data_IF_922971992599
#
_entry.id   IF_922971992599
#
_cell.length_a   1.000
_cell.length_b   1.000
_cell.length_c   1.000
_cell.angle_alpha   90.00
_cell.angle_beta   90.00
_cell.angle_gamma   90.00
#
_symmetry.space_group_name_H-M   'P 1'
#
loop_
_entity.id
_entity.type
_entity.pdbx_description
1 polymer ?
#
# COMPACT_ATOMS: atom_id res chain seq x y z
N UNK A 1 -27.89 14.69 -35.66
CA UNK A 1 -27.75 13.17 -34.91
C UNK A 1 -26.77 12.69 -34.14
N UNK A 2 -27.18 12.10 -32.83
CA UNK A 2 -25.75 11.23 -32.11
C UNK A 2 -25.91 10.19 -32.62
N UNK A 3 -24.84 9.43 -33.00
CA UNK A 3 -24.23 8.56 -33.06
C UNK A 3 -24.30 7.62 -31.93
N UNK A 4 -25.40 6.35 -31.86
CA UNK A 4 -25.99 5.86 -30.92
C UNK A 4 -24.80 4.77 -30.64
N UNK A 5 -24.40 4.86 -28.87
CA UNK A 5 -23.06 3.96 -28.95
C UNK A 5 -23.67 2.72 -29.49
N UNK A 6 -22.83 2.10 -30.03
CA UNK A 6 -23.19 0.10 -30.56
C UNK A 6 -21.40 -0.59 -29.86
N UNK A 7 -22.09 -1.48 -30.29
CA UNK A 7 -21.12 -2.81 -29.70
C UNK A 7 -19.18 -2.38 -30.80
N UNK A 8 -19.53 -2.03 -31.72
CA UNK A 8 -18.86 -1.67 -32.63
C UNK A 8 -17.82 -0.49 -32.42
N UNK A 9 -18.59 0.52 -32.37
CA UNK A 9 -17.66 1.83 -31.68
C UNK A 9 -17.33 1.36 -30.29
N UNK A 10 -17.75 0.82 -29.45
CA UNK A 10 -16.76 0.60 -28.32
C UNK A 10 -15.92 -1.00 -28.48
N UNK A 11 -15.97 -1.37 -29.16
CA UNK A 11 -15.17 -2.78 -29.57
C UNK A 11 -13.88 -1.62 -30.18
N UNK A 12 -13.89 -0.91 -31.13
CA UNK A 12 -12.75 0.30 -31.84
C UNK A 12 -12.33 0.91 -30.70
N UNK A 13 -12.85 1.32 -29.91
CA UNK A 13 -12.49 2.25 -28.94
C UNK A 13 -11.35 0.97 -28.05
N UNK A 14 -11.33 0.10 -27.63
CA UNK A 14 -10.81 -0.96 -27.13
C UNK A 14 -9.75 -1.46 -27.75
N UNK A 15 -9.83 -1.48 -28.99
CA UNK A 15 -9.06 -1.99 -30.09
C UNK A 15 -7.63 -0.91 -30.41
N UNK A 16 -8.09 -0.32 -30.21
CA UNK A 16 -6.99 1.52 -30.67
C UNK A 16 -6.42 1.46 -28.52
N UNK A 17 -6.90 1.14 -27.75
CA UNK A 17 -6.17 1.66 -26.05
C UNK A 17 -5.57 0.24 -26.18
N UNK A 18 -6.34 -1.63 -27.09
CA UNK A 18 -5.08 -2.43 -26.38
C UNK A 18 -3.61 -2.14 -26.95
N UNK A 19 -3.48 -1.05 -27.94
CA UNK A 19 -2.28 -1.22 -28.52
C UNK A 19 -1.36 -0.18 -27.45
N UNK A 20 -1.94 0.17 -26.37
CA UNK A 20 -0.83 0.76 -25.60
C UNK A 20 -1.24 0.69 -24.12
N UNK A 21 -2.58 -0.21 -23.79
CA UNK A 21 -2.28 -0.32 -22.51
C UNK A 21 -2.45 -1.77 -22.37
N UNK A 22 -1.88 -2.83 -20.86
CA UNK A 22 -1.76 -3.54 -20.57
C UNK A 22 -3.31 -4.46 -20.62
N UNK A 23 -3.54 -5.68 -20.18
CA UNK A 23 -5.10 -6.34 -20.64
C UNK A 23 -5.52 -5.98 -18.99
N UNK A 24 -5.07 -5.74 -17.93
CA UNK A 24 -5.65 -5.21 -16.88
C UNK A 24 -6.20 -4.42 -16.59
N UNK A 25 -5.44 -2.96 -17.16
CA UNK A 25 -5.81 -1.75 -17.48
C UNK A 25 -6.84 -1.69 -18.36
N UNK A 26 -7.21 -2.37 -19.58
CA UNK A 26 -7.82 -2.77 -20.58
C UNK A 26 -9.74 -3.27 -19.81
N UNK A 27 -9.29 -3.89 -19.01
CA UNK A 27 -10.62 -4.76 -18.15
C UNK A 27 -10.75 -3.65 -16.89
N UNK A 28 -9.73 -2.62 -16.08
CA UNK A 28 -10.81 -1.48 -15.70
C UNK A 28 -11.05 -0.80 -16.47
N UNK A 29 -10.00 -0.38 -17.73
CA UNK A 29 -11.65 0.96 -18.31
C UNK A 29 -12.67 0.89 -18.15
N UNK A 30 -12.68 -0.82 -19.04
CA UNK A 30 -13.97 -1.43 -19.45
C UNK A 30 -14.66 -1.16 -18.33
N UNK A 31 -14.67 -1.63 -16.54
CA UNK A 31 -15.23 -2.08 -15.64
C UNK A 31 -16.12 -0.47 -15.33
N UNK A 32 -15.13 0.75 -15.41
CA UNK A 32 -15.10 2.13 -15.29
C UNK A 32 -15.99 2.18 -16.69
N UNK A 33 -16.30 1.97 -17.76
CA UNK A 33 -17.08 2.62 -18.92
C UNK A 33 -18.50 2.17 -18.54
N UNK A 34 -18.19 0.70 -18.35
CA UNK A 34 -19.51 -0.31 -18.07
C UNK A 34 -20.66 0.33 -17.40
N UNK A 35 -20.21 1.10 -15.94
CA UNK A 35 -20.54 1.40 -14.80
C UNK A 35 -21.26 2.68 -15.25
N UNK A 36 -20.64 3.68 -16.12
CA UNK A 36 -20.80 4.79 -16.81
C UNK A 36 -22.14 5.04 -17.61
N UNK A 37 -21.65 3.83 -18.53
CA UNK A 37 -22.91 4.08 -20.04
C UNK A 37 -23.86 3.62 -19.58
N UNK A 38 -24.24 2.51 -18.34
CA UNK A 38 -25.11 2.24 -17.71
C UNK A 38 -26.02 3.08 -16.86
N UNK A 39 -25.32 3.96 -16.50
CA UNK A 39 -25.92 4.97 -15.60
C UNK A 39 -26.59 6.16 -16.75
N UNK A 40 -25.76 6.80 -17.68
CA UNK A 40 -25.71 7.91 -18.13
C UNK A 40 -26.53 7.50 -19.31
N UNK A 41 -26.60 6.12 -20.16
CA UNK A 41 -27.14 5.52 -21.02
C UNK A 41 -28.11 4.34 -20.87
N UNK A 42 -28.21 3.94 -19.65
CA UNK A 42 -29.43 2.80 -19.59
C UNK A 42 -28.80 1.73 -20.35
N UNK A 43 -27.71 1.50 -20.86
CA UNK A 43 -27.19 0.52 -21.59
C UNK A 43 -26.07 -0.29 -21.01
N UNK A 44 -26.63 -1.61 -20.91
CA UNK A 44 -25.41 -2.76 -20.24
C UNK A 44 -24.77 -3.37 -21.38
N UNK A 45 -22.93 -2.88 -21.42
CA UNK A 45 -22.26 -3.33 -22.56
C UNK A 45 -21.90 -4.93 -22.26
N UNK A 46 -21.76 -5.33 -20.72
CA UNK A 46 -21.98 -6.91 -20.46
C UNK A 46 -22.42 -7.58 -21.72
N UNK A 47 -23.83 -7.25 -22.09
CA UNK A 47 -24.24 -7.92 -22.92
C UNK A 47 -23.40 -8.50 -24.57
N UNK A 48 -22.14 -7.30 -24.70
CA UNK A 48 -21.39 -7.46 -25.88
C UNK A 48 -20.48 -8.25 -26.20
N UNK A 49 -20.64 -9.45 -26.87
CA UNK A 49 -20.13 -10.92 -26.83
C UNK A 49 -18.95 -10.43 -27.36
N UNK A 50 -18.95 -9.32 -28.41
CA UNK A 50 -17.08 -9.51 -29.38
C UNK A 50 -16.56 -8.67 -28.35
N UNK A 51 -16.86 -7.92 -27.82
CA UNK A 51 -16.26 -6.96 -26.93
C UNK A 51 -15.19 -7.57 -25.57
N UNK A 52 -16.08 -8.49 -24.96
CA UNK A 52 -15.75 -9.45 -23.79
C UNK A 52 -14.84 -10.18 -24.51
N UNK A 53 -15.07 -11.25 -25.02
CA UNK A 53 -14.21 -12.14 -26.12
C UNK A 53 -12.84 -11.20 -26.33
N UNK A 54 -12.87 -10.30 -27.13
CA UNK A 54 -12.08 -9.90 -27.52
C UNK A 54 -10.80 -9.12 -26.08
N UNK A 55 -11.22 -8.73 -25.36
CA UNK A 55 -10.68 -8.58 -24.03
C UNK A 55 -10.56 -9.39 -23.16
N UNK A 56 -10.96 -10.89 -23.23
CA UNK A 56 -10.30 -12.16 -22.59
C UNK A 56 -9.27 -12.30 -23.39
N UNK A 57 -8.99 -12.20 -24.68
CA UNK A 57 -7.66 -12.62 -25.50
C UNK A 57 -6.67 -11.98 -25.03
N UNK A 58 -6.69 -10.55 -25.18
CA UNK A 58 -5.95 -10.30 -24.39
C UNK A 58 -5.37 -10.26 -23.00
N UNK A 59 -5.61 -11.38 -22.31
CA UNK A 59 -5.00 -11.89 -21.13
C UNK A 59 -4.17 -13.24 -21.66
N UNK A 60 -4.36 -13.72 -22.28
CA UNK A 60 -3.78 -14.86 -23.03
C UNK A 60 -2.64 -15.54 -22.51
N UNK A 61 -1.45 -14.22 -22.89
CA UNK A 61 -0.31 -13.96 -22.61
C UNK A 61 0.33 -13.10 -21.37
N UNK A 62 -0.86 -12.39 -21.08
CA UNK A 62 -0.55 -11.42 -19.48
C UNK A 62 -0.05 -12.06 -18.67
N UNK A 63 1.78 -12.02 -18.35
CA UNK A 63 2.46 -12.15 -16.82
C UNK A 63 2.26 -11.01 -16.33
N UNK A 64 1.80 -10.86 -14.74
CA UNK A 64 2.17 -9.71 -13.97
C UNK A 64 3.17 -9.65 -13.35
N UNK A 65 4.03 -8.05 -13.76
CA UNK A 65 5.34 -8.10 -13.36
C UNK A 65 4.72 -7.62 -12.01
N UNK A 66 5.74 -8.79 -11.08
CA UNK A 66 5.79 -8.61 -9.22
C UNK A 66 7.31 -8.42 -9.02
N UNK A 67 7.21 -7.15 -7.98
CA UNK A 67 8.72 -7.08 -7.38
C UNK A 67 9.17 -8.04 -6.54
N UNK A 68 9.85 -7.90 -6.65
CA UNK A 68 10.87 -8.71 -5.51
C UNK A 68 10.62 -8.43 -4.36
N UNK A 69 10.90 -9.74 -3.04
CA UNK A 69 10.12 -9.43 -1.81
C UNK A 69 11.59 -9.88 -1.31
N UNK A 70 11.75 -9.01 0.15
CA UNK A 70 12.61 -9.10 1.12
C UNK A 70 12.67 -10.19 1.88
N UNK A 71 13.63 -11.12 2.45
CA UNK A 71 13.38 -12.05 3.30
C UNK A 71 13.49 -12.04 4.17
N UNK A 72 13.20 -12.83 5.17
CA UNK A 72 13.40 -12.57 6.73
C UNK A 72 14.90 -11.92 7.36
N UNK A 73 15.59 -12.76 6.13
CA UNK A 73 17.62 -12.34 6.36
C UNK A 73 17.86 -10.95 6.57
N UNK A 74 17.30 -10.29 4.91
CA UNK A 74 17.22 -8.91 4.80
C UNK A 74 16.47 -8.19 5.79
N UNK A 75 15.72 -8.51 6.19
CA UNK A 75 14.96 -7.61 7.25
C UNK A 75 15.61 -7.61 8.71
N UNK A 76 15.91 -8.61 8.86
CA UNK A 76 16.99 -8.96 10.27
C UNK A 76 18.17 -7.77 10.32
N UNK A 77 18.64 -8.14 9.16
CA UNK A 77 20.11 -7.68 8.89
C UNK A 77 19.81 -6.09 9.17
N UNK A 78 18.64 -5.63 8.06
CA UNK A 78 18.40 -4.23 8.10
C UNK A 78 17.93 -3.70 9.71
N UNK A 79 17.13 -4.02 10.55
CA UNK A 79 16.79 -3.63 11.49
C UNK A 79 18.04 -3.54 12.84
N UNK A 80 18.73 -4.87 13.12
CA UNK A 80 20.37 -4.88 13.75
C UNK A 80 21.22 -3.56 13.26
N UNK A 81 21.45 -3.96 11.68
CA UNK A 81 22.81 -3.13 11.25
C UNK A 81 23.04 -1.59 10.89
N UNK A 82 21.34 -1.32 10.35
CA UNK A 82 20.85 0.19 9.51
C UNK A 82 20.80 1.15 10.73
N UNK A 83 21.86 2.16 10.39
CA UNK A 83 21.78 3.25 11.45
C UNK A 83 20.58 4.00 12.00
N UNK A 84 20.33 4.28 13.25
CA UNK A 84 19.36 4.83 13.90
C UNK A 84 19.16 6.33 13.38
N UNK A 85 20.13 6.88 13.68
CA UNK A 85 19.74 8.12 13.20
C UNK A 85 19.58 8.77 11.73
N UNK A 86 19.22 7.85 10.85
CA UNK A 86 18.41 7.65 9.18
C UNK A 86 17.21 6.83 9.36
N UNK A 87 17.62 5.73 10.27
CA UNK A 87 16.40 4.66 9.84
C UNK A 87 15.31 4.55 10.41
N UNK A 88 15.04 4.70 12.35
CA UNK A 88 14.74 4.16 13.25
C UNK A 88 13.21 4.70 12.56
N UNK A 89 12.57 5.63 11.92
CA UNK A 89 11.51 5.68 11.35
C UNK A 89 11.26 4.07 10.93
N UNK A 90 11.51 4.02 9.47
CA UNK A 90 11.68 2.67 8.76
C UNK A 90 11.76 1.46 9.30
N UNK A 91 12.38 1.25 10.57
CA UNK A 91 12.62 -0.03 11.02
C UNK A 91 11.58 0.01 12.12
N UNK A 92 10.56 0.92 13.06
CA UNK A 92 9.03 0.54 13.19
C UNK A 92 8.72 0.44 12.20
N UNK A 93 8.19 1.19 11.54
CA UNK A 93 7.09 0.72 10.59
C UNK A 93 7.33 -0.56 9.64
N UNK A 94 8.97 -1.15 9.67
CA UNK A 94 8.91 -2.29 8.61
C UNK A 94 8.39 -3.17 9.93
N UNK A 95 8.26 -3.05 11.68
CA UNK A 95 8.08 -3.70 12.70
C UNK A 95 6.72 -4.39 12.25
N UNK A 96 5.68 -3.24 12.48
CA UNK A 96 4.42 -2.87 12.44
C UNK A 96 4.04 -3.57 11.22
N UNK A 97 4.42 -3.05 10.42
CA UNK A 97 4.28 -3.94 8.49
C UNK A 97 4.24 -5.28 8.28
N UNK A 98 5.21 -5.62 8.83
CA UNK A 98 5.26 -7.51 8.73
C UNK A 98 4.62 -8.05 10.00
N UNK A 99 4.59 -7.48 11.08
CA UNK A 99 3.90 -8.08 11.97
C UNK A 99 2.00 -7.96 12.12
N UNK A 100 1.61 -6.80 12.20
CA UNK A 100 0.71 -6.64 11.24
C UNK A 100 0.02 -7.02 10.10
N UNK A 101 0.77 -7.13 9.01
CA UNK A 101 0.61 -7.20 7.55
C UNK A 101 0.13 -6.30 7.16
N UNK A 102 0.55 -4.91 7.74
CA UNK A 102 -0.34 -3.60 7.30
C UNK A 102 -0.23 -2.93 5.72
N UNK A 103 -1.68 -2.64 5.31
CA UNK A 103 -1.56 -1.81 4.29
C UNK A 103 -0.68 -0.19 4.45
N UNK A 104 -0.67 0.24 3.78
CA UNK A 104 -0.25 1.41 3.42
C UNK A 104 -0.71 2.64 4.53
N UNK A 105 -1.74 2.45 3.79
CA UNK A 105 -3.26 2.90 4.11
C UNK A 105 -3.37 3.27 5.82
N UNK A 106 -3.72 1.97 6.14
CA UNK A 106 -3.94 1.35 7.73
C UNK A 106 -2.19 1.80 8.68
N UNK A 107 -1.56 1.55 8.08
CA UNK A 107 0.23 2.63 8.45
C UNK A 107 -0.35 3.90 8.71
N UNK A 108 -0.55 4.50 7.78
CA UNK A 108 -0.73 6.32 7.65
C UNK A 108 -1.42 6.57 8.46
N UNK A 109 -2.84 6.07 8.61
CA UNK A 109 -4.03 6.33 9.49
C UNK A 109 -3.97 5.83 11.23
N UNK A 110 -2.95 5.03 11.45
CA UNK A 110 -2.88 4.57 12.72
C UNK A 110 -2.01 5.89 13.56
N UNK A 111 -2.44 5.58 15.44
CA UNK A 111 -2.30 6.48 16.18
C UNK A 111 -2.05 6.12 17.28
N UNK A 112 -1.50 6.90 18.37
CA UNK A 112 -0.97 6.21 19.23
C UNK A 112 -2.30 6.09 20.17
N UNK A 113 -3.22 6.33 20.17
CA UNK A 113 -4.63 5.61 20.82
C UNK A 113 -4.64 4.05 20.12
N UNK A 114 -4.54 3.71 19.16
CA UNK A 114 -4.61 2.45 19.02
C UNK A 114 -3.53 1.13 19.22
N UNK A 115 -2.32 2.06 20.37
CA UNK A 115 -1.19 1.29 20.64
C UNK A 115 -1.95 1.05 22.24
N UNK A 116 -2.15 -0.09 22.73
CA UNK A 116 -1.89 -0.58 24.08
C UNK A 116 -0.55 -0.65 24.24
N UNK A 117 0.03 -0.82 25.04
CA UNK A 117 1.42 -0.52 25.64
C UNK A 117 1.00 -1.70 27.27
N UNK A 118 1.36 -2.83 27.08
CA UNK A 118 1.53 -3.37 28.40
C UNK A 118 2.76 -4.14 29.38
N UNK A 119 3.70 -2.99 28.95
CA UNK A 119 4.92 -3.02 29.46
C UNK A 119 5.97 -4.24 28.74
N UNK A 120 5.75 -5.21 28.09
CA UNK A 120 6.52 -6.23 27.44
C UNK A 120 6.32 -6.36 25.66
N UNK A 121 4.73 -6.65 25.13
CA UNK A 121 4.24 -6.36 24.17
C UNK A 121 3.77 -5.01 23.76
N UNK A 122 3.12 -4.84 22.24
CA UNK A 122 2.66 -3.73 21.86
C UNK A 122 0.68 -4.48 21.56
N UNK A 123 -0.10 -4.16 21.95
CA UNK A 123 -1.21 -4.72 21.12
C UNK A 123 -1.47 -3.70 20.28
N UNK A 124 -1.68 -3.64 18.66
CA UNK A 124 -2.00 -2.72 18.54
C UNK A 124 -3.54 -3.13 17.26
N UNK A 125 -4.45 -2.04 17.22
CA UNK A 125 -5.60 -1.86 17.39
C UNK A 125 -5.77 -1.12 15.10
N UNK A 126 -6.32 -1.79 14.40
CA UNK A 126 -6.45 -1.40 13.11
C UNK A 126 -7.99 -1.30 12.82
N UNK A 127 -8.40 0.04 12.92
CA UNK A 127 -10.06 0.07 13.42
C UNK A 127 -10.98 0.36 11.83
N UNK A 128 -10.09 1.14 11.20
CA UNK A 128 -10.56 1.49 9.27
C UNK A 128 -9.86 0.41 8.30
N UNK A 129 -10.53 -0.26 8.13
CA UNK A 129 -9.56 -1.48 7.11
C UNK A 129 -10.34 -1.30 5.88
N UNK A 130 -10.11 -2.10 4.78
CA UNK A 130 -10.46 -2.19 3.17
C UNK A 130 -11.74 -2.38 3.61
N UNK A 131 -12.22 -3.89 4.40
CA UNK A 131 -13.22 -4.64 4.46
C UNK A 131 -14.29 -3.99 5.73
N UNK A 132 -13.80 -3.06 6.35
CA UNK A 132 -14.78 -2.77 7.42
C UNK A 132 -14.53 -3.69 8.89
N UNK A 133 -13.74 -4.56 9.04
CA UNK A 133 -13.81 -5.42 9.65
C UNK A 133 -12.11 -4.93 10.97
N UNK A 134 -12.34 -4.82 12.16
CA UNK A 134 -11.12 -4.56 12.73
C UNK A 134 -10.23 -5.61 13.02
N UNK A 135 -9.01 -5.44 13.25
CA UNK A 135 -8.35 -6.42 13.31
C UNK A 135 -7.02 -5.82 14.39
N UNK A 136 -6.55 -6.90 14.82
CA UNK A 136 -5.47 -6.31 16.11
C UNK A 136 -3.92 -7.14 15.85
N UNK A 137 -3.20 -6.57 15.83
CA UNK A 137 -1.87 -7.56 16.23
C UNK A 137 -0.98 -7.05 17.52
N UNK A 138 -0.07 -7.92 17.32
CA UNK A 138 0.85 -7.88 18.55
C UNK A 138 2.50 -7.75 18.31
N UNK A 139 3.06 -6.38 18.59
CA UNK A 139 4.55 -6.06 18.28
C UNK A 139 5.07 -6.90 19.56
N UNK A 140 6.41 -7.87 19.84
CA UNK A 140 7.09 -8.51 21.07
C UNK A 140 8.44 -7.73 20.68
N UNK A 141 9.16 -8.93 21.56
CA UNK A 141 10.82 -8.94 21.41
C UNK A 141 11.31 -9.50 19.74
N UNK A 142 10.64 -10.00 19.60
CA UNK A 142 10.75 -10.27 18.17
C UNK A 142 11.57 -9.01 16.89
N UNK A 143 12.86 -9.21 16.89
CA UNK A 143 13.98 -8.36 16.19
C UNK A 143 13.74 -7.18 16.88
N UNK A 144 13.78 -7.14 17.94
CA UNK A 144 13.71 -6.01 19.17
C UNK A 144 12.36 -5.11 19.08
N UNK A 145 11.58 -5.58 18.33
CA UNK A 145 10.47 -4.90 18.12
C UNK A 145 9.49 -3.55 18.80
N UNK A 146 9.49 -4.14 20.43
CA UNK A 146 9.59 -3.34 21.46
C UNK A 146 10.29 -2.50 21.68
N UNK A 147 11.92 -2.64 21.59
CA UNK A 147 12.50 -1.78 22.29
C UNK A 147 12.74 -0.41 20.71
N UNK A 148 12.61 -1.18 19.95
CA UNK A 148 12.66 -0.03 19.02
C UNK A 148 11.59 0.78 18.82
N UNK A 149 10.78 0.22 18.93
CA UNK A 149 8.88 1.43 19.09
C UNK A 149 9.46 2.37 20.42
N UNK A 150 9.80 2.31 21.17
CA UNK A 150 10.22 2.78 22.55
C UNK A 150 11.38 3.81 22.11
N UNK A 151 12.15 3.62 21.45
CA UNK A 151 13.01 4.51 21.31
C UNK A 151 12.67 5.43 20.20
N UNK A 152 12.18 5.06 19.12
CA UNK A 152 11.38 5.96 18.62
C UNK A 152 9.97 7.33 19.10
N UNK A 153 9.20 6.21 19.99
CA UNK A 153 8.60 7.44 20.64
C UNK A 153 8.56 8.11 21.66
N UNK A 154 10.24 7.85 22.34
CA UNK A 154 10.88 8.81 23.32
C UNK A 154 11.44 10.22 22.49
N UNK A 155 11.66 10.13 21.13
CA UNK A 155 11.60 11.11 20.62
C UNK A 155 10.54 11.95 19.67
N UNK A 156 9.43 11.74 20.39
CA UNK A 156 8.30 12.29 19.81
C UNK A 156 7.75 13.90 20.73
N UNK A 157 7.73 14.99 20.08
CA UNK A 157 7.74 15.86 20.68
C UNK A 157 6.67 16.13 21.50
N UNK A 158 6.66 16.37 22.47
CA UNK A 158 5.27 17.20 23.32
C UNK A 158 4.06 17.95 22.56
N UNK A 159 4.60 18.91 21.94
CA UNK A 159 3.43 20.01 20.69
C UNK A 159 3.49 19.37 19.70
N UNK A 160 3.28 17.75 19.18
CA UNK A 160 2.70 17.22 18.49
C UNK A 160 0.67 17.76 18.26
N UNK A 161 0.29 18.33 17.16
CA UNK A 161 -1.05 18.52 17.23
C UNK A 161 -2.36 17.41 17.01
N UNK A 162 -1.49 16.51 16.62
CA UNK A 162 -2.54 15.12 15.80
C UNK A 162 -1.84 13.86 16.34
N UNK A 163 -2.75 13.40 16.36
CA UNK A 163 -2.64 12.07 17.02
C UNK A 163 -1.96 10.23 16.50
N UNK A 164 -1.23 11.43 14.59
CA UNK A 164 -0.72 9.71 13.86
C UNK A 164 0.33 9.49 14.76
N UNK A 165 0.57 8.26 14.52
CA UNK A 165 2.24 7.21 15.41
C UNK A 165 3.22 7.83 14.55
N UNK A 166 3.40 7.55 13.31
CA UNK A 166 4.19 7.95 12.56
C UNK A 166 4.30 9.37 12.21
N UNK A 167 5.45 10.00 12.86
CA UNK A 167 5.48 11.43 12.39
C UNK A 167 7.33 11.61 11.78
N UNK A 168 7.18 12.80 11.02
CA UNK A 168 8.32 12.13 10.20
C UNK A 168 9.81 12.65 10.83
N UNK A 169 10.69 11.74 11.01
CA UNK A 169 12.17 11.35 11.14
C UNK A 169 13.34 12.29 10.41
N UNK A 170 14.00 12.80 10.89
CA UNK A 170 15.18 13.24 10.32
C UNK A 170 16.28 13.09 11.59
N UNK A 171 17.83 13.00 10.83
CA UNK A 171 18.58 13.08 11.42
C UNK A 171 18.84 12.57 13.00
N UNK A 172 18.26 11.65 13.68
CA UNK A 172 17.74 11.75 15.22
C UNK A 172 17.00 12.11 15.93
N UNK A 173 16.31 12.79 15.14
CA UNK A 173 14.82 13.77 15.63
C UNK A 173 13.75 13.72 14.87
N UNK A 174 12.70 12.97 15.65
CA UNK A 174 11.18 13.33 15.32
C UNK A 174 10.92 14.73 14.90
N UNK A 175 9.80 14.83 13.85
CA UNK A 175 9.33 16.38 13.93
C UNK A 175 7.88 16.59 14.22
N UNK A 176 7.20 17.59 14.29
CA UNK A 176 5.46 17.41 14.46
C UNK A 176 4.86 16.99 12.89
N UNK A 177 5.40 16.81 12.18
CA UNK A 177 4.58 16.40 10.73
C UNK A 177 4.50 15.15 10.78
N UNK A 178 3.34 14.67 10.00
CA UNK A 178 2.59 13.24 9.66
C UNK A 178 3.48 12.41 8.90
N UNK A 179 3.74 11.18 8.56
CA UNK A 179 4.29 10.82 7.70
C UNK A 179 3.52 10.74 6.64
N UNK A 180 3.31 11.24 5.31
CA UNK A 180 2.56 11.03 3.94
C UNK A 180 2.78 9.39 3.53
N UNK A 181 1.35 9.09 2.81
CA UNK A 181 1.08 7.45 2.52
C UNK A 181 2.60 6.94 1.75
N UNK A 182 2.46 7.55 0.48
CA UNK A 182 3.76 7.46 -0.40
C UNK A 182 5.05 7.42 -0.02
N UNK A 183 5.12 7.92 1.45
CA UNK A 183 6.36 7.56 2.40
C UNK A 183 6.20 6.19 2.64
N UNK A 184 5.87 5.67 3.21
CA UNK A 184 5.34 4.14 3.65
C UNK A 184 5.81 3.33 2.87
N UNK A 185 5.31 3.57 0.80
CA UNK A 185 5.54 2.57 -0.27
C UNK A 185 6.28 2.42 -0.55
N UNK A 186 7.82 3.62 -0.31
CA UNK A 186 9.06 3.54 -0.51
C UNK A 186 10.01 3.04 0.33
N UNK A 187 9.50 2.38 1.88
CA UNK A 187 10.39 1.92 2.70
C UNK A 187 11.07 0.65 2.11
N UNK A 188 10.48 -0.41 1.70
CA UNK A 188 11.07 -1.63 0.90
C UNK A 188 12.11 -1.19 -0.20
N UNK A 189 12.01 -0.12 -0.67
CA UNK A 189 12.57 -0.08 -2.34
C UNK A 189 14.29 0.45 -1.15
N UNK A 190 13.64 1.64 -0.18
CA UNK A 190 15.09 2.12 0.69
C UNK A 190 15.76 0.88 1.52
N UNK A 191 15.23 -0.26 1.91
CA UNK A 191 15.63 -1.05 2.69
C UNK A 191 16.41 -1.58 1.92
N UNK A 192 16.15 -2.40 0.38
CA UNK A 192 16.48 -2.80 -0.58
C UNK A 192 18.19 -2.19 -1.26
N UNK A 193 17.99 -0.48 -1.11
CA UNK A 193 18.83 0.39 -1.47
C UNK A 193 20.30 0.31 -0.29
N UNK A 194 19.49 0.52 1.06
CA UNK A 194 20.88 -0.12 1.72
C UNK A 194 21.54 -1.17 1.68
N UNK A 195 20.42 -2.25 1.78
CA UNK A 195 21.23 -3.55 1.73
C UNK A 195 21.98 -4.22 0.17
N UNK A 196 21.94 -3.14 -0.96
CA UNK A 196 22.46 -3.24 -1.76
C UNK A 196 21.69 -4.15 -2.81
N UNK A 197 20.54 -4.69 -2.56
CA UNK A 197 19.67 -5.48 -3.02
C UNK A 197 19.29 -5.43 -4.72
N UNK A 198 19.45 -6.51 -5.32
CA UNK A 198 19.25 -6.31 -7.15
C UNK A 198 17.94 -5.72 -7.43
N UNK A 199 17.87 -4.70 -8.33
CA UNK A 199 15.97 -4.05 -8.95
C UNK A 199 15.58 -5.47 -9.20
#
# INVERSE_FOLDING_TARGET
MYKKTDENVILAYFFEKAKALKASSLWSTYSMLKSTIQINENMDISQYKKLVAFLKRQNDTYEAKKSKVLTMENVTIFLKEAPDDKFLLMKVVLIFGLNGACRRAELCSLTVKDIEDTGKILVITLHDTKTKKKRVFIVGSECNGYEIYHKYLRLRPKHVKHNRIFIYYNHGKCTVQPVGINSFAKIPQKVAEYLKLPA
#
